data_IF_094867588628
#
_entry.id   IF_094867588628
#
_cell.length_a   1.000
_cell.length_b   1.000
_cell.length_c   1.000
_cell.angle_alpha   90.00
_cell.angle_beta   90.00
_cell.angle_gamma   90.00
#
_symmetry.space_group_name_H-M   'P 1'
#
loop_
_entity.id
_entity.type
_entity.pdbx_description
1 polymer ?
#
# COMPACT_ATOMS: atom_id res chain seq x y z
N UNK A 1 11.27 0.36 9.01
CA UNK A 1 10.25 1.25 8.21
C UNK A 1 9.21 0.35 8.13
N UNK A 2 9.32 -1.24 7.59
CA UNK A 2 8.82 -2.39 7.50
C UNK A 2 7.62 -2.88 8.37
N UNK A 3 8.29 -2.66 10.09
CA UNK A 3 7.38 -2.51 10.53
C UNK A 3 6.27 -1.46 11.06
N UNK A 4 6.18 -0.35 10.81
CA UNK A 4 5.32 0.98 10.13
C UNK A 4 4.28 0.33 9.60
N UNK A 5 4.58 -0.49 8.32
CA UNK A 5 3.61 -0.58 7.04
C UNK A 5 2.68 -1.65 7.15
N UNK A 6 3.44 -2.74 8.34
CA UNK A 6 2.73 -3.99 8.75
C UNK A 6 1.78 -3.82 9.39
N UNK A 7 0.59 -4.64 9.44
CA UNK A 7 -0.36 -4.91 10.14
C UNK A 7 0.04 -5.16 11.78
N UNK A 8 0.99 -6.27 12.03
CA UNK A 8 1.01 -6.33 13.58
C UNK A 8 0.00 -7.19 14.39
N UNK A 9 -0.52 -6.82 14.78
CA UNK A 9 -1.45 -7.02 15.96
C UNK A 9 -2.31 -6.44 15.36
N UNK A 10 -2.83 -5.05 14.48
CA UNK A 10 -4.01 -4.56 14.51
C UNK A 10 -5.11 -5.04 13.52
N UNK A 11 -6.25 -4.67 13.71
CA UNK A 11 -7.39 -4.98 12.80
C UNK A 11 -7.29 -4.42 11.52
N UNK A 12 -7.90 -4.93 10.79
CA UNK A 12 -7.75 -4.42 9.05
C UNK A 12 -8.02 -2.96 9.28
N UNK A 13 -9.55 -2.36 10.08
CA UNK A 13 -9.64 -1.20 9.77
C UNK A 13 -8.61 -0.12 10.45
N UNK A 14 -7.83 -0.76 11.67
CA UNK A 14 -7.24 0.31 12.20
C UNK A 14 -6.16 0.20 11.44
N UNK A 15 -5.47 -0.94 10.69
CA UNK A 15 -4.24 -0.76 10.25
C UNK A 15 -4.57 -0.05 8.91
N UNK A 16 -5.61 0.17 8.10
CA UNK A 16 -5.96 1.08 7.11
C UNK A 16 -6.10 2.79 7.77
N UNK A 17 -6.60 3.15 9.17
CA UNK A 17 -6.74 3.92 8.96
C UNK A 17 -5.26 4.48 9.83
N UNK A 18 -4.42 3.73 10.35
CA UNK A 18 -3.15 3.92 10.64
C UNK A 18 -1.94 4.37 9.39
N UNK A 19 -2.18 3.36 7.86
CA UNK A 19 -1.42 4.40 6.99
C UNK A 19 -1.98 5.33 6.32
N UNK A 20 -3.27 5.55 6.33
CA UNK A 20 -4.24 6.77 5.71
C UNK A 20 -3.66 8.10 6.95
N UNK A 21 -3.54 7.84 7.72
CA UNK A 21 -2.79 8.91 8.58
C UNK A 21 -1.44 9.62 8.10
N UNK A 22 -0.72 8.41 7.92
CA UNK A 22 0.58 8.25 7.65
C UNK A 22 0.77 8.92 6.08
N UNK A 23 0.06 8.73 4.97
CA UNK A 23 -0.37 8.95 4.04
C UNK A 23 -0.24 10.64 3.74
N UNK A 24 -1.48 10.95 4.75
CA UNK A 24 -1.87 12.14 4.68
C UNK A 24 -1.04 13.05 5.55
N UNK A 25 -0.65 12.86 6.64
CA UNK A 25 0.50 13.64 7.38
C UNK A 25 1.60 14.42 6.36
N UNK A 26 1.85 14.16 5.40
CA UNK A 26 2.67 15.00 4.41
C UNK A 26 1.94 15.60 3.29
N UNK A 27 0.19 15.93 3.13
CA UNK A 27 -0.28 17.03 2.35
C UNK A 27 -0.13 18.03 3.17
N UNK A 28 -0.38 17.87 4.46
CA UNK A 28 -1.11 19.05 5.16
C UNK A 28 0.13 19.28 6.08
N UNK A 29 1.23 19.27 6.66
CA UNK A 29 2.02 19.88 7.19
C UNK A 29 3.77 19.54 6.75
N UNK A 30 4.06 20.53 6.11
CA UNK A 30 5.41 20.55 6.08
C UNK A 30 6.71 19.74 6.52
N UNK A 31 6.10 19.51 8.29
CA UNK A 31 7.18 19.42 9.27
C UNK A 31 6.83 17.30 9.36
N UNK A 32 5.63 16.75 8.83
CA UNK A 32 6.11 15.53 9.13
C UNK A 32 5.77 14.95 7.62
N UNK A 33 7.24 14.98 7.06
CA UNK A 33 7.70 13.92 6.04
C UNK A 33 6.50 12.90 5.65
N UNK A 34 5.63 12.46 4.88
CA UNK A 34 4.95 11.33 4.72
C UNK A 34 6.01 10.63 4.01
N UNK A 35 6.20 9.04 4.06
CA UNK A 35 7.32 8.25 3.99
C UNK A 35 7.66 8.48 2.54
N UNK A 36 8.71 8.75 1.64
CA UNK A 36 9.24 8.97 0.27
C UNK A 36 8.46 7.66 -0.53
N UNK A 37 7.93 7.78 -1.71
CA UNK A 37 7.80 7.11 -2.32
C UNK A 37 8.60 5.78 -2.78
N UNK A 38 9.71 5.88 -3.18
CA UNK A 38 10.94 5.19 -3.32
C UNK A 38 11.18 4.25 -2.39
N UNK A 39 10.88 4.54 -1.02
CA UNK A 39 11.21 3.67 0.19
C UNK A 39 10.01 3.07 0.26
N UNK A 40 8.46 3.05 0.03
CA UNK A 40 7.77 2.57 0.06
C UNK A 40 7.92 1.16 -1.22
N UNK A 41 8.23 1.68 -2.43
CA UNK A 41 8.78 0.68 -3.25
C UNK A 41 9.88 -0.14 -3.08
N UNK A 42 11.11 0.39 -2.19
CA UNK A 42 11.98 -0.78 -1.58
C UNK A 42 11.23 -1.72 -1.13
N UNK A 43 10.61 -1.35 0.06
CA UNK A 43 9.41 -2.20 0.64
C UNK A 43 8.46 -3.80 -0.50
N UNK A 44 7.91 -2.46 -0.65
CA UNK A 44 7.07 -3.74 -1.71
C UNK A 44 8.05 -4.66 -2.30
N UNK A 45 8.93 -4.28 -3.01
CA UNK A 45 9.39 -5.03 -4.14
C UNK A 45 10.56 -6.16 -2.77
N UNK A 46 10.99 -6.21 -1.60
CA UNK A 46 11.66 -6.80 -1.10
C UNK A 46 10.72 -7.91 -0.64
N UNK A 47 11.41 -8.98 -1.35
CA UNK A 47 10.90 -10.63 -0.45
C UNK A 47 11.03 -11.15 0.57
N UNK A 48 12.09 -10.93 1.21
CA UNK A 48 11.82 -10.87 2.50
C UNK A 48 11.28 -9.78 3.97
N UNK A 49 10.45 -8.89 3.22
CA UNK A 49 9.46 -7.88 4.16
C UNK A 49 8.32 -9.01 4.21
N UNK A 50 7.53 -8.77 5.53
CA UNK A 50 6.65 -9.17 5.82
C UNK A 50 5.33 -8.58 4.62
N UNK A 51 4.90 -9.97 4.59
CA UNK A 51 3.65 -9.90 3.56
C UNK A 51 2.71 -8.69 3.66
N UNK A 52 2.22 -8.39 5.41
CA UNK A 52 1.61 -7.04 4.93
C UNK A 52 2.11 -5.58 5.00
N UNK A 53 3.31 -6.12 5.48
CA UNK A 53 3.99 -4.35 5.49
C UNK A 53 4.16 -4.43 3.76
N UNK A 54 4.50 -5.15 2.58
CA UNK A 54 4.51 -4.99 1.61
C UNK A 54 2.92 -4.32 0.80
N UNK A 55 2.03 -4.83 0.92
CA UNK A 55 0.79 -4.64 1.18
C UNK A 55 0.53 -3.35 1.68
N UNK A 56 1.06 -2.83 2.86
CA UNK A 56 1.05 -1.48 3.73
C UNK A 56 1.49 -0.41 2.53
N UNK A 57 3.03 -1.10 2.02
CA UNK A 57 3.68 -0.21 1.20
C UNK A 57 2.95 0.12 -0.50
N UNK A 58 2.31 -0.87 -0.88
CA UNK A 58 1.53 -0.75 -2.32
C UNK A 58 -0.07 0.58 -1.52
N UNK A 59 -0.63 0.14 -0.65
CA UNK A 59 -1.35 0.81 -0.21
C UNK A 59 -1.35 2.13 0.02
N UNK A 60 -0.06 2.37 0.70
CA UNK A 60 0.30 3.98 1.15
C UNK A 60 0.80 4.62 -0.35
N UNK A 61 1.31 4.23 -1.01
CA UNK A 61 1.67 4.51 -2.38
C UNK A 61 0.71 4.67 -3.14
N UNK A 62 -0.96 4.15 -2.85
CA UNK A 62 -2.04 4.03 -3.78
C UNK A 62 -2.80 5.60 -3.05
N UNK A 63 -2.50 5.93 -1.68
CA UNK A 63 -3.06 6.76 -0.93
C UNK A 63 -2.64 7.97 -1.47
N UNK A 64 -1.20 7.81 -1.66
CA UNK A 64 -0.22 9.36 -1.67
C UNK A 64 -0.61 9.79 -3.31
N UNK A 65 -0.64 8.88 -3.99
CA UNK A 65 -0.38 9.37 -5.63
C UNK A 65 -2.09 9.35 -5.99
N UNK A 66 -2.44 8.40 -5.71
CA UNK A 66 -4.32 8.27 -6.24
C UNK A 66 -4.35 7.72 -7.47
N UNK A 67 -5.34 7.97 -8.74
CA UNK A 67 -5.37 6.87 -9.63
C UNK A 67 -4.71 6.89 -10.89
N UNK A 68 -3.23 7.49 -10.65
CA UNK A 68 -2.32 7.64 -11.68
C UNK A 68 -1.81 6.74 -12.65
N UNK A 69 -1.95 6.83 -13.75
CA UNK A 69 -1.37 5.66 -14.51
C UNK A 69 -0.36 5.15 -14.67
N UNK A 70 0.81 5.66 -14.50
CA UNK A 70 2.02 5.43 -13.86
C UNK A 70 2.34 4.32 -13.13
N UNK A 71 1.76 4.52 -11.55
CA UNK A 71 1.79 4.07 -10.23
C UNK A 71 0.64 2.90 -10.79
N UNK A 72 -0.40 2.74 -11.72
CA UNK A 72 -0.73 1.30 -11.86
C UNK A 72 -0.26 0.50 -12.23
N UNK A 73 0.43 0.45 -13.61
CA UNK A 73 1.37 0.00 -14.46
C UNK A 73 2.30 -0.12 -13.61
N UNK A 74 3.17 0.31 -12.93
CA UNK A 74 3.66 -0.39 -11.93
C UNK A 74 3.71 -0.89 -10.95
N UNK A 75 2.14 -1.08 -9.94
CA UNK A 75 2.00 -2.21 -9.67
C UNK A 75 1.54 -3.54 -10.16
N UNK A 76 0.94 -3.52 -11.37
CA UNK A 76 0.81 -4.21 -12.12
C UNK A 76 2.22 -5.31 -12.56
N UNK A 77 3.42 -4.72 -12.59
CA UNK A 77 4.53 -5.34 -12.91
C UNK A 77 4.83 -5.61 -11.13
N UNK A 78 4.95 -5.85 -10.16
CA UNK A 78 5.08 -5.59 -9.26
C UNK A 78 4.23 -7.00 -8.40
N UNK A 79 3.01 -7.07 -8.96
CA UNK A 79 1.68 -8.09 -8.79
C UNK A 79 2.16 -9.32 -9.77
N UNK A 80 2.76 -9.34 -10.95
CA UNK A 80 3.65 -10.56 -11.57
C UNK A 80 4.70 -11.15 -11.15
N UNK A 81 5.47 -9.94 -10.93
CA UNK A 81 6.56 -10.42 -10.25
C UNK A 81 6.64 -11.05 -8.78
N UNK A 82 5.65 -10.94 -7.89
CA UNK A 82 5.49 -11.97 -6.66
C UNK A 82 4.95 -12.86 -6.48
N UNK A 83 5.70 -14.02 -6.06
CA UNK A 83 5.35 -15.75 -5.23
C UNK A 83 4.46 -15.51 -4.64
N UNK A 84 4.12 -14.20 -3.60
CA UNK A 84 2.78 -15.05 -2.57
C UNK A 84 1.40 -13.82 -2.83
N UNK A 85 0.27 -15.33 -2.90
CA UNK A 85 -0.80 -15.04 -3.95
C UNK A 85 -1.47 -13.77 -2.73
N UNK A 86 -1.17 -13.08 -1.58
CA UNK A 86 -1.92 -12.40 -1.04
C UNK A 86 -1.38 -11.13 -1.13
N UNK A 87 -0.07 -10.77 -1.50
CA UNK A 87 0.82 -9.69 -1.87
C UNK A 87 0.18 -9.26 -3.36
N UNK A 88 0.18 -10.66 -4.10
CA UNK A 88 -0.24 -10.27 -5.65
C UNK A 88 -2.03 -9.94 -6.00
N UNK A 89 -2.95 -10.17 -5.09
CA UNK A 89 -3.99 -10.21 -5.47
C UNK A 89 -4.34 -9.16 -4.93
N UNK A 90 -3.67 -8.34 -3.42
CA UNK A 90 -3.56 -6.64 -3.18
C UNK A 90 -2.95 -6.19 -4.13
N UNK A 91 -2.22 -6.32 -4.54
CA UNK A 91 -1.48 -5.27 -5.60
C UNK A 91 -2.15 -5.51 -7.11
N UNK A 92 -2.93 -6.33 -7.48
CA UNK A 92 -3.56 -6.16 -8.55
C UNK A 92 -5.10 -5.20 -8.63
N UNK A 93 -5.57 -5.53 -6.98
CA UNK A 93 -6.86 -4.18 -6.24
C UNK A 93 -5.99 -3.11 -6.40
N UNK A 94 -5.01 -2.92 -6.30
CA UNK A 94 -4.76 -1.19 -5.76
C UNK A 94 -4.25 -0.82 -7.66
N UNK A 95 -3.83 -1.40 -8.25
CA UNK A 95 -3.57 -1.02 -9.84
C UNK A 95 -4.67 -0.83 -10.85
N UNK A 96 -6.12 -1.31 -9.80
CA UNK A 96 -7.26 -0.86 -10.70
C UNK A 96 -7.48 0.49 -10.66
N UNK A 97 -8.34 0.77 -11.97
CA UNK A 97 -9.11 2.40 -12.21
C UNK A 97 -9.52 3.31 -11.13
N UNK A 98 -10.56 2.21 -10.29
CA UNK A 98 -11.17 2.45 -9.09
C UNK A 98 -10.80 3.73 -8.16
N UNK A 99 -11.73 4.64 -7.92
CA UNK A 99 -11.01 5.54 -7.33
C UNK A 99 -10.27 4.76 -5.91
N UNK A 100 -9.71 5.83 -5.12
CA UNK A 100 -8.86 5.27 -3.59
C UNK A 100 -9.84 4.00 -2.78
N UNK A 101 -11.20 4.84 -2.31
CA UNK A 101 -11.88 4.46 -1.89
C UNK A 101 -12.60 3.22 -1.89
N UNK A 102 -12.96 2.92 -3.12
CA UNK A 102 -13.35 1.43 -3.62
C UNK A 102 -12.39 0.28 -3.49
N UNK A 103 -10.87 0.65 -3.79
CA UNK A 103 -10.08 0.14 -3.66
C UNK A 103 -9.73 -0.19 -2.30
N UNK A 104 -9.64 0.31 -1.71
CA UNK A 104 -9.22 0.29 0.06
C UNK A 104 -10.64 -0.83 0.38
N UNK A 105 -12.03 -0.54 0.06
CA UNK A 105 -12.53 -1.47 0.81
C UNK A 105 -12.48 -2.79 -0.25
N UNK A 106 -12.28 -2.97 -1.65
CA UNK A 106 -12.18 -4.45 -2.06
C UNK A 106 -10.50 -5.00 -1.11
N UNK A 107 -9.90 -4.73 -1.10
CA UNK A 107 -8.44 -4.48 -0.79
C UNK A 107 -8.90 -5.11 0.79
N UNK A 108 -9.84 -4.66 1.81
CA UNK A 108 -10.06 -4.93 3.18
C UNK A 108 -10.60 -5.70 3.51
N UNK A 109 -11.68 -6.38 2.20
CA UNK A 109 -12.59 -7.54 1.93
C UNK A 109 -11.66 -8.79 1.76
N UNK A 110 -10.72 -8.66 0.62
CA UNK A 110 -9.83 -9.42 0.43
C UNK A 110 -8.79 -10.23 1.22
N UNK A 111 -8.48 -9.04 2.14
CA UNK A 111 -7.66 -9.96 3.22
C UNK A 111 -7.93 -10.46 4.22
N UNK A 112 -8.08 -12.10 5.11
CA UNK A 112 -8.56 -12.48 5.51
C UNK A 112 -7.81 -12.06 7.00
#
# INVERSE_FOLDING_TARGET
METQLARGERSRGEWVAALRRRAEAGQESYRLAAVPAEQLWAVLENPEADPSARIGAALTLRIQTGPEPALRQRLAVASRATALPEVRSATEILAGEETEAVAVAKLTRTLR
#
